data_IF_689618723679
#
_entry.id   IF_689618723679
#
_cell.length_a   1.000
_cell.length_b   1.000
_cell.length_c   1.000
_cell.angle_alpha   90.00
_cell.angle_beta   90.00
_cell.angle_gamma   90.00
#
_symmetry.space_group_name_H-M   'P 1'
#
loop_
_entity.id
_entity.type
_entity.pdbx_description
1 polymer ?
#
# COMPACT_ATOMS: atom_id res chain seq x y z
N UNK A 1 10.40 3.78 12.22
CA UNK A 1 10.40 2.15 12.12
C UNK A 1 10.59 1.74 13.81
N UNK A 2 11.47 2.91 14.39
CA UNK A 2 11.89 2.60 15.98
C UNK A 2 10.54 2.03 16.46
N UNK A 3 9.27 2.06 16.26
CA UNK A 3 8.26 1.58 17.33
C UNK A 3 7.84 0.12 16.58
N UNK A 4 7.92 -0.18 15.31
CA UNK A 4 7.28 -0.92 14.46
C UNK A 4 8.46 -2.27 13.85
N UNK A 5 8.08 -3.57 14.10
CA UNK A 5 8.21 -4.41 13.44
C UNK A 5 7.95 -4.29 11.87
N UNK A 6 8.75 -4.42 10.95
CA UNK A 6 8.38 -4.46 9.31
C UNK A 6 9.13 -5.54 8.61
N UNK A 7 7.97 -5.71 8.08
CA UNK A 7 8.33 -7.46 6.89
C UNK A 7 7.98 -6.78 5.75
N UNK A 8 9.19 -6.42 4.98
CA UNK A 8 9.29 -5.81 3.66
C UNK A 8 7.97 -6.71 2.76
N UNK A 9 7.30 -6.56 1.96
CA UNK A 9 6.74 -7.15 0.85
C UNK A 9 7.01 -6.65 -0.56
N UNK A 10 7.67 -7.25 -1.15
CA UNK A 10 7.42 -7.19 -2.62
C UNK A 10 6.65 -7.35 -3.81
N UNK A 11 5.80 -6.68 -5.03
CA UNK A 11 5.44 -7.21 -5.89
C UNK A 11 6.24 -7.40 -7.03
N UNK A 12 5.84 -8.25 -7.60
CA UNK A 12 7.22 -9.07 -8.91
C UNK A 12 7.58 -7.66 -9.92
N UNK A 13 7.08 -6.60 -10.04
CA UNK A 13 7.39 -5.78 -10.45
C UNK A 13 8.20 -4.88 -9.94
N UNK A 14 8.19 -4.19 -8.40
CA UNK A 14 9.17 -3.58 -7.57
C UNK A 14 10.17 -4.64 -7.52
N UNK A 15 10.13 -5.93 -7.88
CA UNK A 15 11.57 -6.83 -7.54
C UNK A 15 11.97 -7.13 -8.29
N UNK A 16 12.09 -6.41 -9.96
CA UNK A 16 12.80 -6.83 -10.86
C UNK A 16 12.84 -5.65 -11.86
N UNK A 17 11.96 -4.86 -11.83
CA UNK A 17 12.01 -3.76 -13.26
C UNK A 17 12.89 -2.42 -12.54
N UNK A 18 13.55 -1.85 -13.11
CA UNK A 18 14.26 -1.15 -12.94
C UNK A 18 13.67 0.39 -13.02
N UNK A 19 14.64 1.22 -12.39
CA UNK A 19 13.65 2.70 -12.53
C UNK A 19 14.17 3.89 -13.08
N UNK A 20 13.91 4.89 -13.11
CA UNK A 20 14.40 6.05 -13.13
C UNK A 20 15.45 6.40 -11.83
N UNK A 21 14.93 6.16 -10.40
CA UNK A 21 15.11 6.51 -9.25
C UNK A 21 16.12 5.36 -8.50
N UNK A 22 16.43 4.12 -9.67
CA UNK A 22 17.74 3.32 -8.76
C UNK A 22 16.75 1.86 -9.85
N UNK A 23 18.00 0.85 -8.98
CA UNK A 23 17.35 -0.81 -9.50
C UNK A 23 16.62 -0.95 -8.70
N UNK A 24 15.85 -2.54 -9.56
CA UNK A 24 14.96 -2.77 -8.20
C UNK A 24 15.79 -3.50 -6.86
N UNK A 25 16.99 -4.09 -7.04
CA UNK A 25 17.78 -4.46 -6.65
C UNK A 25 18.16 -4.08 -5.79
N UNK A 26 18.65 -2.71 -5.74
CA UNK A 26 19.20 -1.38 -4.77
C UNK A 26 18.21 -1.27 -3.50
N UNK A 27 17.03 -1.10 -4.11
CA UNK A 27 15.34 -0.98 -3.18
C UNK A 27 15.28 -1.85 -2.72
N UNK A 28 15.16 -3.44 -3.42
CA UNK A 28 14.82 -4.48 -2.55
C UNK A 28 16.31 -4.28 -1.03
N UNK A 29 17.44 -4.42 -1.39
CA UNK A 29 18.41 -4.59 -0.70
C UNK A 29 18.39 -3.52 0.16
N UNK A 30 17.96 -2.34 0.16
CA UNK A 30 17.67 -1.10 1.21
C UNK A 30 16.98 -1.67 1.81
N UNK A 31 15.49 -1.69 1.82
CA UNK A 31 14.39 -2.72 2.16
C UNK A 31 14.93 -3.44 3.76
N UNK A 32 15.62 -4.68 2.95
CA UNK A 32 15.81 -5.74 3.76
C UNK A 32 16.49 -4.93 4.89
N UNK A 33 18.00 -4.19 4.39
CA UNK A 33 18.73 -4.00 5.73
C UNK A 33 18.44 -3.11 6.47
N UNK A 34 16.95 -2.15 6.06
CA UNK A 34 16.19 -1.51 7.06
C UNK A 34 15.47 -2.02 7.89
N UNK A 35 15.09 -3.29 7.77
CA UNK A 35 13.81 -4.26 8.10
C UNK A 35 14.29 -5.05 9.06
N UNK A 36 15.75 -5.40 8.67
CA UNK A 36 16.46 -6.54 9.08
C UNK A 36 15.73 -8.21 8.67
N UNK A 37 14.75 -7.95 7.93
CA UNK A 37 13.64 -9.19 7.27
C UNK A 37 13.85 -9.36 5.51
N UNK A 38 14.11 -10.70 5.23
CA UNK A 38 13.74 -11.06 3.39
C UNK A 38 12.76 -10.71 3.22
N UNK A 39 12.35 -9.96 1.90
CA UNK A 39 11.80 -9.72 1.38
C UNK A 39 10.79 -10.71 1.45
N UNK A 40 9.18 -10.98 1.37
CA UNK A 40 8.35 -11.48 0.58
C UNK A 40 8.05 -11.43 -0.84
N UNK A 41 8.53 -11.93 -1.61
CA UNK A 41 8.29 -11.96 -2.85
C UNK A 41 7.31 -12.83 -3.75
N UNK A 42 6.99 -13.61 -2.93
CA UNK A 42 6.06 -14.56 -3.70
C UNK A 42 4.85 -14.84 -3.54
N UNK A 43 3.83 -15.52 -3.94
CA UNK A 43 2.30 -15.53 -3.57
C UNK A 43 2.29 -16.92 -2.27
N UNK A 44 3.16 -17.89 -2.09
CA UNK A 44 3.35 -19.09 -1.18
C UNK A 44 4.03 -18.41 -0.64
N UNK A 45 4.80 -17.23 -0.09
CA UNK A 45 5.68 -16.52 0.80
C UNK A 45 4.47 -15.51 1.80
N UNK A 46 3.66 -14.54 1.09
CA UNK A 46 2.50 -14.10 1.62
C UNK A 46 1.60 -14.96 2.00
N UNK A 47 1.32 -16.14 1.73
CA UNK A 47 -0.11 -17.02 2.16
C UNK A 47 -0.13 -16.82 3.55
N UNK A 48 1.08 -17.28 4.18
CA UNK A 48 0.94 -17.81 5.84
C UNK A 48 0.52 -16.49 6.60
N UNK A 49 0.47 -15.05 6.07
CA UNK A 49 -0.01 -13.85 6.55
C UNK A 49 -1.50 -13.99 7.02
N UNK A 50 -2.14 -14.72 6.45
CA UNK A 50 -3.59 -14.58 6.63
C UNK A 50 -3.80 -15.78 8.34
N UNK A 51 -3.52 -17.08 7.83
CA UNK A 51 -3.86 -18.28 8.57
C UNK A 51 -3.29 -17.53 9.95
N UNK A 52 -2.01 -17.11 9.98
CA UNK A 52 -0.98 -17.39 11.28
C UNK A 52 -1.45 -15.90 11.46
N UNK A 53 -1.88 -14.96 11.45
CA UNK A 53 -2.16 -14.00 11.56
C UNK A 53 -0.76 -12.85 12.14
N UNK A 54 0.29 -13.40 11.21
CA UNK A 54 1.40 -12.27 11.45
C UNK A 54 1.49 -10.95 11.59
N UNK A 55 0.84 -10.12 11.04
CA UNK A 55 0.63 -8.88 10.88
C UNK A 55 -0.23 -8.15 11.54
N UNK A 56 -0.55 -6.68 12.30
CA UNK A 56 -1.52 -6.46 12.80
C UNK A 56 -2.15 -5.22 11.94
N UNK A 57 -0.78 -4.71 11.14
CA UNK A 57 -1.40 -3.66 9.65
C UNK A 57 -1.12 -4.39 8.64
N UNK A 58 -0.88 -4.12 7.57
CA UNK A 58 -0.22 -4.16 6.17
C UNK A 58 -0.99 -2.61 5.52
N UNK A 59 0.48 -2.47 5.34
CA UNK A 59 0.76 -0.80 4.39
C UNK A 59 1.33 -0.88 3.20
N UNK A 60 0.69 -0.67 1.99
CA UNK A 60 0.67 -0.54 0.62
C UNK A 60 1.30 0.70 0.23
N UNK A 61 2.53 1.12 0.16
CA UNK A 61 3.19 2.07 0.41
C UNK A 61 4.24 2.36 -0.84
N UNK A 62 4.14 2.88 -2.44
CA UNK A 62 3.20 3.49 -2.67
C UNK A 62 1.83 2.15 -3.11
N UNK A 63 1.17 3.16 -3.32
CA UNK A 63 0.05 2.03 -3.70
C UNK A 63 -0.67 2.84 -5.27
N UNK A 64 0.02 2.11 -6.22
CA UNK A 64 -0.40 2.46 -7.71
C UNK A 64 -1.67 2.29 -8.16
N UNK A 65 -2.07 2.84 -9.01
CA UNK A 65 -3.45 2.54 -9.90
C UNK A 65 -3.98 0.79 -9.68
N UNK A 66 -2.34 0.41 -10.86
CA UNK A 66 -2.98 -0.42 -11.12
C UNK A 66 -3.44 -1.53 -9.31
N UNK A 67 -2.83 -1.36 -8.43
CA UNK A 67 -2.78 -2.19 -7.24
C UNK A 67 -3.98 -1.83 -6.87
N UNK A 68 -4.21 -0.46 -6.88
CA UNK A 68 -5.65 -0.06 -6.15
C UNK A 68 -6.95 -0.37 -7.13
N UNK A 69 -7.20 -0.67 -8.13
CA UNK A 69 -6.98 -1.80 -9.05
C UNK A 69 -8.31 -2.84 -8.85
N UNK A 70 -6.82 -3.87 -8.90
CA UNK A 70 -6.79 -4.64 -8.51
C UNK A 70 -7.55 -4.73 -6.89
N UNK A 71 -7.55 -4.15 -6.30
CA UNK A 71 -8.34 -4.52 -4.92
C UNK A 71 -9.67 -4.11 -4.75
N UNK A 72 -9.85 -2.63 -5.26
CA UNK A 72 -11.25 -2.36 -5.58
C UNK A 72 -11.55 -3.94 -6.31
N UNK A 73 -11.22 -4.60 -7.42
CA UNK A 73 -12.55 -5.73 -8.18
C UNK A 73 -11.79 -6.24 -7.08
N UNK A 74 -11.11 -7.04 -6.04
CA UNK A 74 -10.60 -8.29 -5.25
C UNK A 74 -10.08 -9.29 -5.72
N UNK A 75 -9.47 -8.42 -6.85
CA UNK A 75 -8.08 -9.52 -7.68
C UNK A 75 -7.15 -10.13 -7.09
N UNK A 76 -6.55 -10.69 -7.03
CA UNK A 76 -5.75 -11.45 -6.38
C UNK A 76 -4.50 -11.80 -6.69
N UNK A 77 -4.15 -11.72 -7.74
CA UNK A 77 -3.47 -12.65 -8.52
C UNK A 77 -1.49 -12.18 -8.72
N UNK A 78 -1.47 -11.57 -7.80
CA UNK A 78 -0.17 -11.02 -7.39
C UNK A 78 0.43 -10.96 -6.52
N UNK A 79 1.23 -10.58 -5.47
CA UNK A 79 2.02 -11.01 -4.47
C UNK A 79 1.47 -9.88 -2.83
N UNK A 80 0.98 -8.61 -3.66
CA UNK A 80 0.57 -7.45 -2.96
C UNK A 80 -0.70 -7.44 -2.79
N UNK A 81 -1.70 -7.73 -3.71
CA UNK A 81 -3.18 -7.87 -3.31
C UNK A 81 -3.38 -9.12 -2.71
N UNK A 82 -2.60 -9.84 -2.60
CA UNK A 82 -2.78 -11.21 -2.24
C UNK A 82 -2.41 -11.19 -0.47
N UNK A 83 -1.55 -10.58 -0.90
CA UNK A 83 -0.93 -10.58 0.87
C UNK A 83 -2.30 -9.11 1.48
N UNK A 84 -3.00 -8.16 0.74
CA UNK A 84 -4.04 -8.00 1.15
C UNK A 84 -5.42 -8.44 1.62
N UNK A 85 -5.46 -9.46 0.62
CA UNK A 85 -6.48 -10.42 0.49
C UNK A 85 -6.44 -11.53 1.64
N UNK A 86 -5.03 -11.79 2.11
CA UNK A 86 -4.96 -13.23 3.05
C UNK A 86 -5.06 -12.07 4.03
N UNK A 87 -4.90 -10.96 4.77
CA UNK A 87 -4.58 -10.01 5.60
C UNK A 87 -6.15 -9.26 6.13
N UNK A 88 -7.03 -9.01 4.86
CA UNK A 88 -8.33 -8.70 5.53
C UNK A 88 -9.23 -9.41 6.12
N UNK A 89 -8.94 -10.60 5.82
CA UNK A 89 -9.83 -12.33 6.35
C UNK A 89 -9.73 -12.30 7.77
N UNK A 90 -8.89 -11.54 8.08
CA UNK A 90 -8.65 -11.36 9.89
C UNK A 90 -9.38 -9.96 10.13
N UNK A 91 -10.29 -9.25 9.83
CA UNK A 91 -10.49 -8.05 9.94
C UNK A 91 -9.56 -7.03 10.43
N UNK A 92 -8.71 -7.16 10.24
CA UNK A 92 -7.17 -6.17 10.09
C UNK A 92 -7.40 -5.19 9.13
N UNK A 93 -6.61 -3.89 9.63
CA UNK A 93 -5.65 -3.10 8.60
C UNK A 93 -5.22 -3.18 7.57
N UNK A 94 -5.82 -2.32 6.69
CA UNK A 94 -4.78 -1.95 5.34
C UNK A 94 -4.75 -0.68 4.90
N UNK A 95 -3.45 -0.15 5.11
CA UNK A 95 -3.01 1.89 5.03
C UNK A 95 -2.59 1.58 3.60
N UNK A 96 -3.55 2.09 2.56
CA UNK A 96 -3.16 2.74 1.41
C UNK A 96 -2.39 3.68 1.15
N UNK A 97 -1.32 4.27 0.59
CA UNK A 97 -0.86 5.29 0.28
C UNK A 97 -0.71 5.77 -1.60
N UNK A 98 -1.56 6.57 -1.49
CA UNK A 98 -1.62 6.77 -3.42
C UNK A 98 -0.48 7.38 -3.90
N UNK A 99 -0.43 6.76 -5.15
CA UNK A 99 0.56 7.58 -6.04
C UNK A 99 0.27 6.69 -7.64
N UNK A 100 -0.80 7.87 -8.18
CA UNK A 100 -1.24 7.25 -9.11
C UNK A 100 -1.56 8.62 -10.10
N UNK A 101 -1.25 8.33 -11.60
CA UNK A 101 -1.17 9.60 -12.14
C UNK A 101 -2.53 9.60 -13.04
N UNK A 102 -3.53 9.07 -12.47
CA UNK A 102 -5.45 8.88 -13.26
C UNK A 102 -6.00 8.55 -11.98
N UNK A 103 -5.44 9.08 -10.61
CA UNK A 103 -6.46 8.76 -9.60
C UNK A 103 -8.06 9.28 -9.67
N UNK A 104 -8.35 10.83 -10.03
CA UNK A 104 -9.07 11.71 -10.69
C UNK A 104 -9.82 11.26 -11.90
N UNK A 105 -9.51 10.31 -12.67
CA UNK A 105 -9.94 9.89 -13.75
C UNK A 105 -10.29 8.37 -13.98
N UNK A 106 -9.40 7.52 -14.23
CA UNK A 106 -9.72 6.20 -14.54
C UNK A 106 -9.69 5.61 -13.25
N UNK A 107 -8.91 5.54 -12.63
CA UNK A 107 -8.66 5.08 -10.97
C UNK A 107 -9.80 5.44 -9.88
N UNK A 108 -10.68 6.61 -10.10
CA UNK A 108 -11.80 7.65 -9.54
C UNK A 108 -12.87 6.34 -8.92
N UNK A 109 -13.26 5.31 -9.69
CA UNK A 109 -14.18 4.11 -9.27
C UNK A 109 -13.20 3.50 -8.17
N UNK A 110 -12.35 2.99 -8.48
CA UNK A 110 -11.46 1.86 -7.77
C UNK A 110 -11.22 2.58 -5.67
N UNK A 111 -10.90 4.38 -6.42
CA UNK A 111 -10.81 4.85 -5.17
C UNK A 111 -11.81 5.20 -4.15
N UNK A 112 -12.90 5.41 -4.70
CA UNK A 112 -14.16 5.52 -4.47
C UNK A 112 -15.10 4.13 -3.66
N UNK A 113 -14.46 3.30 -4.27
CA UNK A 113 -15.10 2.28 -3.82
C UNK A 113 -14.15 1.33 -2.28
N UNK A 114 -12.78 1.90 -2.44
CA UNK A 114 -11.94 1.35 -1.60
C UNK A 114 -12.48 2.19 0.12
N UNK A 115 -12.71 3.78 -0.44
CA UNK A 115 -12.86 4.43 0.66
C UNK A 115 -13.98 3.94 1.22
N UNK A 116 -15.45 3.26 1.18
CA UNK A 116 -16.35 3.22 1.28
C UNK A 116 -16.54 1.55 2.07
N UNK A 117 -15.20 0.66 1.90
CA UNK A 117 -14.94 -0.98 2.71
C UNK A 117 -14.60 -0.50 3.74
N UNK A 118 -14.72 -0.98 5.01
CA UNK A 118 -14.08 -1.39 6.35
C UNK A 118 -12.45 -2.29 5.58
N UNK A 119 -11.83 -1.62 7.02
CA UNK A 119 -10.34 -2.04 7.12
C UNK A 119 -9.55 -1.68 5.83
N UNK A 120 -9.93 -0.70 5.12
CA UNK A 120 -8.77 0.39 4.02
C UNK A 120 -9.14 1.21 4.68
N UNK A 121 -8.27 2.25 4.95
CA UNK A 121 -7.50 3.65 5.46
C UNK A 121 -6.81 3.94 4.32
N UNK A 122 -6.44 5.60 4.02
CA UNK A 122 -5.74 6.52 3.67
C UNK A 122 -4.92 6.95 4.34
N UNK A 123 -3.76 6.92 3.90
CA UNK A 123 -2.86 7.90 3.89
C UNK A 123 -3.70 9.23 3.44
N UNK A 124 -3.55 10.56 3.63
CA UNK A 124 -3.67 12.16 3.19
C UNK A 124 -3.31 12.57 2.34
N UNK A 125 -3.92 12.57 0.92
CA UNK A 125 -3.24 12.66 -0.23
C UNK A 125 -4.07 14.26 -0.60
N UNK A 126 -3.05 14.36 -2.06
CA UNK A 126 -4.11 15.87 -2.69
C UNK A 126 -3.64 15.34 -4.14
N UNK A 127 -3.70 16.23 -5.04
CA UNK A 127 -3.57 16.48 -6.46
C UNK A 127 -1.64 16.62 -6.18
N UNK A 128 -0.93 16.03 -7.14
CA UNK A 128 0.50 16.17 -6.98
C UNK A 128 0.85 17.49 -7.87
N UNK A 129 0.27 17.69 -9.11
CA UNK A 129 0.87 18.94 -9.71
C UNK A 129 -0.28 19.01 -10.78
N UNK A 130 -1.32 20.03 -10.14
CA UNK A 130 -2.92 19.87 -10.22
C UNK A 130 -2.81 20.47 -12.09
N UNK A 131 -1.72 21.60 -12.27
CA UNK A 131 -1.52 22.05 -13.68
C UNK A 131 -0.82 21.33 -15.11
N UNK A 132 0.54 20.03 -14.72
CA UNK A 132 0.74 19.12 -15.57
C UNK A 132 0.57 17.83 -15.48
N UNK A 133 -0.37 17.60 -14.14
CA UNK A 133 -1.12 16.40 -13.85
C UNK A 133 -2.21 16.55 -13.55
N UNK A 134 -3.77 16.87 -13.93
CA UNK A 134 -4.76 17.50 -13.54
C UNK A 134 -5.52 16.42 -12.52
N UNK A 135 -5.22 14.98 -13.25
CA UNK A 135 -5.52 14.04 -12.42
C UNK A 135 -4.94 13.01 -11.87
N UNK A 136 -3.60 13.57 -11.32
CA UNK A 136 -2.63 12.97 -10.12
C UNK A 136 -3.04 13.27 -9.03
N UNK A 137 -3.58 11.68 -8.48
CA UNK A 137 -2.96 11.70 -6.94
C UNK A 137 -2.05 11.23 -6.21
N UNK A 138 -1.42 11.91 -4.92
CA UNK A 138 -0.31 11.26 -4.53
C UNK A 138 -0.37 12.03 -2.52
N UNK A 139 0.10 10.53 -2.15
CA UNK A 139 0.02 10.28 -0.88
C UNK A 139 1.17 11.32 0.21
N UNK A 140 0.59 12.02 1.49
CA UNK A 140 1.40 12.71 1.62
C UNK A 140 2.21 11.40 3.03
N UNK A 141 3.71 11.03 2.41
CA UNK A 141 3.95 9.73 2.87
C UNK A 141 4.63 10.59 4.45
N UNK A 142 4.64 11.92 4.50
CA UNK A 142 5.17 12.44 5.54
C UNK A 142 4.04 11.94 7.44
N UNK A 143 2.88 11.84 6.76
CA UNK A 143 1.50 10.97 7.52
C UNK A 143 1.80 9.75 7.75
N UNK A 144 2.29 8.85 6.78
CA UNK A 144 2.07 6.96 6.51
C UNK A 144 1.94 6.97 8.64
N UNK A 145 2.94 7.15 9.25
CA UNK A 145 3.34 6.79 10.66
C UNK A 145 1.96 7.08 11.88
N UNK A 146 1.82 8.28 11.39
CA UNK A 146 0.26 8.62 11.65
C UNK A 146 -0.92 7.95 11.36
N UNK A 147 -0.91 7.75 10.27
CA UNK A 147 -2.28 6.96 9.63
C UNK A 147 -1.79 5.49 10.02
N UNK A 148 -1.03 5.27 10.15
CA UNK A 148 -0.92 3.37 11.03
C UNK A 148 -1.09 3.61 11.90
N UNK A 149 -1.18 4.27 13.06
CA UNK A 149 -1.49 4.68 14.23
C UNK A 149 -2.72 4.73 14.31
N UNK A 150 -3.83 5.69 13.39
CA UNK A 150 -5.24 5.47 13.60
C UNK A 150 -5.80 4.52 13.30
N UNK A 151 -4.94 3.97 12.35
CA UNK A 151 -5.42 2.70 11.56
C UNK A 151 -5.63 2.10 12.72
N UNK A 152 -5.02 1.36 13.56
CA UNK A 152 -4.90 0.55 14.61
C UNK A 152 -5.92 0.15 15.18
N UNK A 153 -6.03 2.10 15.67
CA UNK A 153 -7.42 1.95 16.23
C UNK A 153 -8.68 2.08 15.44
N UNK A 154 -8.78 1.58 14.53
CA UNK A 154 -9.81 1.78 13.36
C UNK A 154 -10.22 2.82 13.25
N UNK A 155 -9.65 3.93 13.16
CA UNK A 155 -9.90 5.40 12.66
C UNK A 155 -8.83 5.99 11.30
N UNK A 156 -9.97 6.59 10.20
CA UNK A 156 -9.09 7.61 9.60
C UNK A 156 -8.71 8.18 9.69
N UNK A 157 -7.32 9.08 9.24
CA UNK A 157 -6.61 10.07 9.73
C UNK A 157 -6.94 11.33 9.14
N UNK A 158 -7.45 12.03 9.35
CA UNK A 158 -8.12 13.57 9.09
C UNK A 158 -7.05 14.41 9.21
N UNK A 159 -7.32 15.65 8.06
CA UNK A 159 -8.50 15.80 6.99
C UNK A 159 -8.04 14.37 6.73
N UNK A 160 -8.44 14.00 5.16
CA UNK A 160 -8.16 13.07 4.37
C UNK A 160 -7.85 13.40 3.08
N UNK A 161 -8.20 15.14 2.86
CA UNK A 161 -7.49 15.66 1.23
C UNK A 161 -6.99 17.14 1.57
N UNK A 162 -5.62 17.15 1.54
CA UNK A 162 -4.83 18.19 1.70
C UNK A 162 -4.80 19.40 0.61
#
# INVERSE_FOLDING_TARGET
>A
AEDYRVIPIFSEAAASIDSRFGTAKSFLAQAEGICGYEALRTIAGVEPLGPKKQLDLLAVAPCTGNTLGKLACGIADGVVPFACKAHLRNARPVVLALATNDGLSGSAESLGKLLRRRHYYFVPFRQDDPQKKPYSLVADYALLPQTVAAALEGRQLQPLLL
#
